data_IF_782595314516
#
_entry.id   IF_782595314516
#
_cell.length_a   1.000
_cell.length_b   1.000
_cell.length_c   1.000
_cell.angle_alpha   90.00
_cell.angle_beta   90.00
_cell.angle_gamma   90.00
#
_symmetry.space_group_name_H-M   'P 1'
#
loop_
_entity.id
_entity.type
_entity.pdbx_description
1 polymer ?
#
# COMPACT_ATOMS: atom_id res chain seq x y z
N UNK A 1 -5.30 -28.75 14.28
CA UNK A 1 -3.92 -28.18 14.44
C UNK A 1 -4.44 -26.31 14.95
N UNK A 2 -4.11 -25.53 15.35
CA UNK A 2 -4.28 -23.83 15.18
C UNK A 2 -2.47 -23.12 14.81
N UNK A 3 -2.38 -23.18 13.35
CA UNK A 3 -1.00 -22.58 12.83
C UNK A 3 -0.80 -21.12 13.87
N UNK A 4 -1.85 -20.16 13.90
CA UNK A 4 -1.66 -19.00 14.42
C UNK A 4 -2.31 -18.97 15.85
N UNK A 5 -1.63 -19.10 16.96
CA UNK A 5 -1.81 -18.98 18.09
C UNK A 5 -1.54 -17.30 18.42
N UNK A 6 -2.36 -16.84 19.12
CA UNK A 6 -2.46 -14.97 19.49
C UNK A 6 -2.18 -14.07 18.60
N UNK A 7 -2.76 -14.17 17.47
CA UNK A 7 -2.59 -13.48 16.19
C UNK A 7 -3.76 -12.24 16.50
N UNK A 8 -3.50 -11.19 16.63
CA UNK A 8 -4.37 -9.95 16.88
C UNK A 8 -4.70 -8.65 15.70
N UNK A 9 -3.90 -8.81 14.57
CA UNK A 9 -3.64 -8.27 13.89
C UNK A 9 -3.19 -8.55 12.51
N UNK A 10 -3.33 -8.17 11.18
CA UNK A 10 -3.06 -9.00 10.05
C UNK A 10 -1.58 -8.90 9.61
N UNK A 11 -1.03 -7.48 10.02
CA UNK A 11 0.51 -7.68 10.38
C UNK A 11 1.07 -9.03 10.91
N UNK A 12 0.54 -9.15 12.04
CA UNK A 12 1.14 -10.42 12.64
C UNK A 12 0.81 -12.06 12.30
N UNK A 13 0.38 -11.94 11.32
CA UNK A 13 -0.78 -12.81 10.86
C UNK A 13 0.04 -13.17 9.29
N UNK A 14 0.88 -12.08 8.47
CA UNK A 14 1.92 -12.06 7.99
C UNK A 14 2.96 -12.73 8.01
N UNK A 15 3.22 -12.21 9.14
CA UNK A 15 4.86 -12.13 9.33
C UNK A 15 4.91 -13.53 9.88
N UNK A 16 3.91 -14.43 10.85
CA UNK A 16 3.81 -15.88 11.30
C UNK A 16 3.54 -16.50 10.27
N UNK A 17 2.89 -15.86 9.19
CA UNK A 17 2.87 -16.69 8.00
C UNK A 17 4.04 -17.12 6.96
N UNK A 18 4.20 -16.09 6.85
CA UNK A 18 5.74 -15.67 5.95
C UNK A 18 7.15 -17.35 7.06
N UNK A 19 6.77 -16.93 7.99
CA UNK A 19 7.86 -17.84 8.91
C UNK A 19 7.38 -19.28 8.68
N UNK A 20 6.16 -19.62 8.65
CA UNK A 20 5.34 -21.24 8.26
C UNK A 20 6.19 -21.57 6.75
N UNK A 21 5.37 -20.45 6.03
CA UNK A 21 5.71 -21.15 4.92
C UNK A 21 7.10 -21.05 4.61
N UNK A 22 7.89 -20.68 4.96
CA UNK A 22 10.12 -20.35 5.47
C UNK A 22 10.20 -21.98 5.86
N UNK A 23 9.38 -22.36 6.42
CA UNK A 23 9.37 -23.92 7.01
C UNK A 23 9.23 -25.18 6.17
N UNK A 24 7.91 -25.39 5.76
CA UNK A 24 7.40 -26.01 5.11
C UNK A 24 6.83 -25.85 3.33
N UNK A 25 7.89 -24.75 3.06
CA UNK A 25 7.76 -24.86 1.82
C UNK A 25 8.38 -25.89 0.55
N UNK A 26 7.50 -26.58 -0.18
CA UNK A 26 8.31 -27.71 -0.80
C UNK A 26 9.27 -27.49 -1.92
N UNK A 27 9.55 -26.37 -1.95
CA UNK A 27 11.11 -25.53 -2.52
C UNK A 27 11.86 -25.70 -1.70
N UNK A 28 11.80 -25.73 -0.15
CA UNK A 28 12.55 -25.95 0.94
C UNK A 28 13.03 -27.05 1.58
N UNK A 29 12.01 -28.43 0.80
CA UNK A 29 12.01 -29.66 1.64
C UNK A 29 10.90 -30.40 2.40
N UNK A 30 9.86 -29.11 2.78
CA UNK A 30 8.67 -28.97 2.70
C UNK A 30 7.38 -29.93 2.34
N UNK A 31 6.30 -29.94 3.43
CA UNK A 31 5.42 -31.02 2.47
C UNK A 31 4.31 -29.93 2.24
N UNK A 32 4.19 -30.35 0.73
CA UNK A 32 2.89 -29.59 -0.10
C UNK A 32 1.53 -29.83 0.98
N UNK A 33 1.08 -30.74 1.93
CA UNK A 33 -0.13 -30.74 2.00
C UNK A 33 -0.15 -29.93 3.68
N UNK A 34 0.55 -29.85 4.28
CA UNK A 34 1.08 -28.89 5.37
C UNK A 34 0.89 -27.18 5.00
N UNK A 35 2.00 -27.19 3.38
CA UNK A 35 1.29 -25.88 3.35
C UNK A 35 -0.05 -25.64 2.84
N UNK A 36 -0.53 -26.45 1.83
CA UNK A 36 -2.24 -25.93 1.90
C UNK A 36 -2.88 -25.83 2.82
N UNK A 37 -2.99 -26.37 3.97
CA UNK A 37 -3.36 -26.17 4.89
C UNK A 37 -2.80 -25.04 6.01
N UNK A 38 -1.76 -24.58 5.88
CA UNK A 38 -1.31 -23.19 6.51
C UNK A 38 -1.89 -21.71 5.54
N UNK A 39 -2.06 -22.34 4.32
CA UNK A 39 -2.92 -21.24 3.21
C UNK A 39 -4.34 -21.09 3.63
N UNK A 40 -5.18 -22.17 3.71
CA UNK A 40 -6.62 -21.92 3.99
C UNK A 40 -6.66 -21.33 5.45
N UNK A 41 -5.99 -21.67 6.64
CA UNK A 41 -6.08 -21.28 7.60
C UNK A 41 -5.80 -19.99 7.93
N UNK A 42 -4.74 -19.42 7.20
CA UNK A 42 -4.42 -18.31 6.73
C UNK A 42 -5.59 -17.13 6.47
N UNK A 43 -6.25 -17.69 4.79
CA UNK A 43 -7.49 -17.00 4.45
C UNK A 43 -8.42 -16.84 5.66
N UNK A 44 -8.98 -18.13 5.95
CA UNK A 44 -9.84 -17.84 7.37
C UNK A 44 -9.75 -16.89 8.16
N UNK A 45 -8.45 -16.79 8.73
CA UNK A 45 -8.09 -15.67 9.63
C UNK A 45 -8.07 -14.62 9.30
N UNK A 46 -7.62 -14.86 8.09
CA UNK A 46 -7.63 -13.09 7.44
C UNK A 46 -9.15 -12.69 6.83
N UNK A 47 -9.89 -13.24 6.61
CA UNK A 47 -11.40 -13.05 6.35
C UNK A 47 -11.87 -12.57 7.90
N UNK A 48 -11.89 -13.26 8.88
CA UNK A 48 -12.51 -12.99 10.07
C UNK A 48 -11.76 -11.77 11.05
N UNK A 49 -10.43 -11.24 10.21
CA UNK A 49 -10.28 -10.21 10.69
C UNK A 49 -10.32 -8.61 10.17
N UNK A 50 -10.63 -9.00 9.08
CA UNK A 50 -11.44 -8.25 7.95
C UNK A 50 -12.76 -7.94 8.70
N UNK A 51 -13.26 -9.24 8.82
CA UNK A 51 -14.79 -8.83 9.11
C UNK A 51 -15.04 -8.03 10.97
N UNK A 52 -14.02 -8.21 11.51
CA UNK A 52 -13.84 -7.68 13.00
C UNK A 52 -13.95 -6.06 12.27
N UNK A 53 -12.80 -5.69 11.97
CA UNK A 53 -12.29 -4.19 11.68
C UNK A 53 -13.58 -3.40 11.01
N UNK A 54 -14.46 -4.33 10.35
CA UNK A 54 -15.69 -3.88 9.69
C UNK A 54 -16.80 -3.54 10.64
N UNK A 55 -16.62 -4.83 11.48
CA UNK A 55 -17.85 -4.86 13.05
C UNK A 55 -17.47 -3.54 13.84
N UNK A 56 -16.56 -3.16 14.15
CA UNK A 56 -15.85 -2.26 14.79
C UNK A 56 -15.99 -0.75 14.22
N UNK A 57 -16.31 -0.90 13.31
CA UNK A 57 -16.02 0.58 11.93
C UNK A 57 -17.67 1.19 12.54
N UNK A 58 -18.86 -0.44 12.33
CA UNK A 58 -20.00 -0.24 12.14
C UNK A 58 -20.22 0.09 13.73
N UNK A 59 -19.86 -0.42 14.86
CA UNK A 59 -20.03 0.51 16.21
C UNK A 59 -19.99 1.51 16.64
N UNK A 60 -19.19 2.49 15.61
CA UNK A 60 -18.73 3.58 15.96
C UNK A 60 -19.57 4.97 15.11
N UNK A 61 -20.76 4.20 14.23
CA UNK A 61 -21.76 4.74 13.58
C UNK A 61 -22.87 4.66 13.55
N UNK A 62 -23.74 5.10 14.42
CA UNK A 62 -25.03 5.54 14.70
C UNK A 62 -25.25 6.77 14.04
N UNK A 63 -25.54 7.36 13.43
CA UNK A 63 -26.40 8.08 12.21
C UNK A 63 -26.40 8.10 10.93
N UNK A 64 -27.11 7.04 9.92
CA UNK A 64 -27.60 6.97 9.33
C UNK A 64 -26.67 7.11 7.87
N UNK A 65 -27.72 6.88 6.56
CA UNK A 65 -28.80 5.82 6.62
C UNK A 65 -28.21 4.86 5.12
N UNK A 66 -29.68 3.42 5.15
CA UNK A 66 -29.25 2.28 4.75
C UNK A 66 -29.53 2.83 2.91
N UNK A 67 -29.03 1.82 2.12
CA UNK A 67 -29.66 1.24 1.04
C UNK A 67 -29.03 -0.01 0.68
N UNK A 68 -29.54 -0.83 0.44
CA UNK A 68 -29.70 -2.42 -0.32
C UNK A 68 -29.44 -1.98 -1.59
N UNK A 69 -28.70 -2.94 -2.43
CA UNK A 69 -29.28 -4.35 -3.06
C UNK A 69 -27.97 -4.90 -4.34
N UNK A 70 -28.61 -6.03 -4.65
CA UNK A 70 -27.65 -7.14 -4.90
C UNK A 70 -27.02 -6.92 -6.64
N UNK A 71 -26.13 -7.76 -7.03
CA UNK A 71 -25.75 -8.60 -7.32
C UNK A 71 -25.24 -7.42 -9.35
N UNK A 72 -24.03 -7.53 -10.00
CA UNK A 72 -23.91 -7.75 -10.98
C UNK A 72 -22.16 -7.84 -11.63
N UNK A 73 -21.76 -8.46 -12.22
CA UNK A 73 -20.32 -9.26 -13.06
C UNK A 73 -19.45 -7.78 -13.09
N UNK A 74 -18.32 -7.98 -12.81
CA UNK A 74 -16.92 -8.18 -13.54
C UNK A 74 -16.33 -6.68 -12.59
N UNK A 75 -15.10 -6.97 -12.88
CA UNK A 75 -13.64 -6.38 -12.78
C UNK A 75 -14.21 -4.94 -11.86
N UNK A 76 -12.82 -5.66 -10.54
CA UNK A 76 -11.99 -4.31 -10.12
C UNK A 76 -11.97 -5.00 -9.13
N UNK A 77 -10.38 -5.00 -8.46
CA UNK A 77 -9.73 -5.08 -7.17
C UNK A 77 -9.35 -3.78 -6.62
N UNK A 78 -10.14 -2.93 -5.92
CA UNK A 78 -9.62 -1.63 -5.13
C UNK A 78 -8.72 -2.20 -3.77
N UNK A 79 -8.04 -2.67 -3.55
CA UNK A 79 -7.79 -2.79 -2.19
C UNK A 79 -7.31 -1.39 -1.32
N UNK A 80 -8.57 -0.48 -0.41
CA UNK A 80 -7.93 0.01 -0.27
C UNK A 80 -6.87 0.27 0.88
N UNK A 81 -6.04 1.25 0.88
CA UNK A 81 -5.89 1.55 2.64
C UNK A 81 -5.34 3.27 2.35
N UNK A 82 -6.08 4.00 3.13
CA UNK A 82 -5.87 4.72 3.52
C UNK A 82 -5.42 5.10 4.87
N UNK A 83 -4.05 5.86 4.70
CA UNK A 83 -3.36 6.03 6.15
C UNK A 83 -2.62 7.59 5.29
N UNK A 84 -2.71 8.79 5.90
CA UNK A 84 -2.54 9.85 6.36
C UNK A 84 -2.34 10.55 5.09
N UNK A 85 -3.68 11.27 4.53
CA UNK A 85 -3.83 12.87 4.29
C UNK A 85 -2.50 13.54 4.66
N UNK A 86 -1.38 13.54 3.67
CA UNK A 86 -0.06 14.63 3.18
C UNK A 86 -0.53 14.87 2.20
N UNK A 87 -1.85 13.84 1.29
CA UNK A 87 -1.82 14.01 -0.09
C UNK A 87 -1.97 15.44 -0.58
N UNK A 88 -0.31 15.85 -1.11
CA UNK A 88 0.36 16.64 -1.83
C UNK A 88 -0.63 16.38 -3.07
N UNK A 89 -1.67 17.01 -3.61
CA UNK A 89 -1.63 16.67 -5.03
C UNK A 89 -1.63 17.20 -6.25
N UNK A 90 -1.24 16.52 -6.69
CA UNK A 90 -0.11 17.26 -8.04
C UNK A 90 -1.42 17.51 -9.14
N UNK A 91 -2.07 18.36 -8.83
CA UNK A 91 -3.73 18.41 -9.62
C UNK A 91 -2.39 19.38 -10.72
N UNK A 92 -2.16 20.71 -9.99
CA UNK A 92 -1.43 21.65 -10.70
C UNK A 92 -0.13 21.85 -11.12
N UNK A 93 0.68 20.26 -11.67
CA UNK A 93 2.17 19.53 -11.77
C UNK A 93 2.03 20.20 -12.79
N UNK A 94 3.09 21.24 -13.81
CA UNK A 94 3.36 21.54 -15.01
C UNK A 94 5.16 20.62 -15.10
N UNK A 95 4.92 20.88 -16.73
CA UNK A 95 6.10 20.33 -16.98
C UNK A 95 7.23 21.39 -17.06
N UNK A 96 8.47 20.69 -16.59
CA UNK A 96 9.74 21.42 -15.99
C UNK A 96 9.35 21.42 -14.67
N UNK A 97 8.53 21.39 -13.61
CA UNK A 97 8.94 21.35 -12.52
C UNK A 97 9.48 20.13 -11.82
N UNK A 98 9.87 20.70 -10.76
CA UNK A 98 11.11 19.63 -10.13
C UNK A 98 10.32 18.99 -9.28
N UNK A 99 10.58 17.92 -9.04
CA UNK A 99 9.72 16.89 -7.72
C UNK A 99 10.64 15.97 -7.35
N UNK A 100 10.62 15.33 -5.93
CA UNK A 100 11.56 14.62 -5.45
C UNK A 100 10.58 12.81 -5.49
N UNK A 101 11.55 12.02 -6.20
CA UNK A 101 10.91 10.42 -6.42
C UNK A 101 12.19 9.84 -4.82
N UNK A 102 11.72 9.59 -4.27
CA UNK A 102 12.04 8.96 -2.78
C UNK A 102 13.18 9.43 -2.73
N UNK A 103 13.30 10.77 -2.11
CA UNK A 103 14.35 11.94 -2.35
C UNK A 103 15.44 12.21 -3.36
N UNK A 104 15.19 11.35 -4.36
CA UNK A 104 16.17 11.85 -5.56
C UNK A 104 15.28 12.86 -6.32
N UNK A 105 15.64 13.58 -6.52
CA UNK A 105 15.91 15.18 -7.75
C UNK A 105 14.77 15.06 -8.53
N UNK A 106 14.37 15.25 -9.54
CA UNK A 106 13.52 14.71 -10.94
C UNK A 106 12.54 15.96 -11.80
N UNK A 107 12.74 15.78 -12.67
CA UNK A 107 12.03 16.85 -13.40
C UNK A 107 10.84 16.48 -14.70
N UNK A 108 9.99 17.12 -14.22
CA UNK A 108 8.42 16.76 -14.56
C UNK A 108 8.76 16.77 -16.16
N UNK A 109 8.72 15.72 -17.44
CA UNK A 109 8.68 15.93 -18.55
C UNK A 109 7.47 15.59 -19.57
N UNK A 110 6.39 15.30 -18.96
CA UNK A 110 5.12 15.22 -19.18
C UNK A 110 3.88 15.14 -18.21
N UNK A 111 3.03 15.62 -18.59
CA UNK A 111 1.99 15.59 -17.66
C UNK A 111 0.55 15.76 -18.14
N UNK A 112 -0.09 14.03 -18.02
CA UNK A 112 -1.15 13.93 -18.48
C UNK A 112 -2.49 14.73 -17.10
N UNK A 113 -3.96 13.89 -17.14
CA UNK A 113 -5.07 14.49 -16.36
C UNK A 113 -4.60 13.41 -15.47
N UNK A 114 -4.47 12.70 -15.27
CA UNK A 114 -4.68 11.91 -13.47
C UNK A 114 -3.32 11.27 -13.46
N UNK A 115 -1.93 11.46 -14.74
CA UNK A 115 -0.70 11.21 -14.34
C UNK A 115 0.15 12.07 -14.77
N UNK A 116 1.91 11.81 -14.24
CA UNK A 116 2.40 12.99 -14.95
C UNK A 116 4.01 12.04 -14.71
N UNK A 117 4.85 11.93 -16.01
CA UNK A 117 5.74 11.37 -15.83
C UNK A 117 7.36 12.53 -15.23
N UNK A 118 8.19 11.46 -14.98
CA UNK A 118 9.59 12.58 -14.14
C UNK A 118 10.83 11.67 -14.62
N UNK A 119 11.87 12.18 -14.80
CA UNK A 119 12.87 11.90 -15.45
C UNK A 119 14.25 12.00 -13.85
N UNK A 120 14.78 11.04 -13.04
CA UNK A 120 15.25 12.03 -12.17
C UNK A 120 16.59 12.33 -12.87
N UNK A 121 17.33 13.43 -11.70
CA UNK A 121 18.36 14.00 -12.64
C UNK A 121 19.42 13.27 -11.78
N UNK A 122 20.45 13.26 -12.94
CA UNK A 122 21.74 12.03 -13.30
C UNK A 122 21.49 10.14 -13.17
N UNK A 123 19.93 10.03 -13.96
CA UNK A 123 19.67 8.64 -14.04
C UNK A 123 18.68 8.86 -15.52
N UNK A 124 19.28 8.20 -16.64
CA UNK A 124 18.16 7.74 -18.00
C UNK A 124 16.94 7.11 -17.32
N UNK A 125 16.50 6.95 -15.83
CA UNK A 125 15.40 6.03 -15.84
C UNK A 125 14.23 7.28 -15.68
N UNK A 126 12.89 6.68 -15.99
CA UNK A 126 11.99 7.56 -16.28
C UNK A 126 10.98 6.69 -15.47
N UNK A 127 10.02 7.50 -14.78
CA UNK A 127 8.70 7.05 -14.09
C UNK A 127 7.63 7.79 -13.96
N UNK A 128 6.89 7.27 -14.14
CA UNK A 128 5.21 7.67 -14.03
C UNK A 128 3.81 7.30 -12.93
N UNK A 129 3.86 9.09 -12.38
CA UNK A 129 3.23 8.86 -10.89
C UNK A 129 1.33 9.44 -11.76
N UNK A 130 0.95 8.85 -10.50
CA UNK A 130 -0.69 9.76 -10.41
C UNK A 130 -0.49 10.57 -9.60
N UNK A 131 -1.36 11.70 -10.32
CA UNK A 131 -1.14 12.88 -9.41
C UNK A 131 -2.48 12.92 -7.97
N UNK A 132 -2.75 12.06 -7.89
CA UNK A 132 -3.12 11.83 -6.69
C UNK A 132 -2.33 11.20 -5.98
N UNK A 133 -1.56 11.64 -4.80
CA UNK A 133 -0.88 10.89 -3.79
C UNK A 133 0.11 10.49 -4.26
N UNK A 134 0.73 11.00 -5.77
CA UNK A 134 2.24 10.91 -5.96
C UNK A 134 2.64 9.80 -6.49
N UNK A 135 1.94 8.75 -6.18
CA UNK A 135 2.36 7.53 -6.12
C UNK A 135 3.07 6.46 -7.71
N UNK A 136 3.67 5.78 -7.71
CA UNK A 136 4.06 5.28 -8.59
C UNK A 136 3.22 4.33 -9.59
N UNK A 137 2.93 4.66 -10.44
CA UNK A 137 1.89 3.98 -11.28
C UNK A 137 2.12 2.22 -11.20
N UNK A 138 3.40 2.10 -12.17
CA UNK A 138 3.74 0.29 -12.04
C UNK A 138 4.68 0.21 -10.81
N UNK A 139 5.46 1.08 -10.34
CA UNK A 139 6.07 0.44 -9.16
C UNK A 139 5.36 1.25 -7.62
N UNK A 140 4.73 0.57 -6.53
CA UNK A 140 4.10 1.64 -5.48
C UNK A 140 5.25 1.69 -4.76
N UNK A 141 6.59 1.44 -4.71
CA UNK A 141 7.53 1.85 -3.98
C UNK A 141 7.97 3.22 -4.15
N UNK A 142 7.43 3.74 -5.82
CA UNK A 142 8.10 4.84 -5.65
C UNK A 142 7.13 5.97 -5.24
N UNK A 143 7.04 7.44 -5.11
CA UNK A 143 6.61 7.89 -4.58
C UNK A 143 7.73 9.80 -4.38
N UNK A 144 6.64 10.06 -5.23
CA UNK A 144 6.84 11.67 -5.49
C UNK A 144 6.52 12.55 -4.52
N UNK A 145 7.50 13.70 -4.34
CA UNK A 145 6.87 15.02 -3.40
C UNK A 145 7.46 16.12 -3.85
N UNK A 146 6.77 16.99 -3.55
CA UNK A 146 7.01 18.86 -3.82
C UNK A 146 8.66 18.75 -2.52
N UNK A 147 8.18 18.63 -1.44
CA UNK A 147 9.18 18.60 -0.73
C UNK A 147 10.40 17.39 -0.87
N UNK A 148 11.68 17.68 -0.30
CA UNK A 148 12.62 17.04 -0.10
C UNK A 148 12.85 16.99 1.54
N UNK A 149 11.72 16.92 2.60
CA UNK A 149 11.44 16.00 3.53
C UNK A 149 12.27 15.35 4.34
N UNK A 150 12.80 14.25 3.36
CA UNK A 150 14.12 13.00 3.33
C UNK A 150 15.27 13.70 3.96
N UNK A 151 15.17 15.09 3.66
CA UNK A 151 17.11 15.34 3.73
C UNK A 151 16.95 16.48 5.21
N UNK A 152 16.18 16.63 5.90
CA UNK A 152 15.78 17.18 7.54
C UNK A 152 15.17 16.85 8.47
N UNK A 153 16.10 15.47 9.20
CA UNK A 153 15.70 15.08 10.42
C UNK A 153 17.15 14.99 10.93
N UNK A 154 18.34 16.02 10.16
CA UNK A 154 19.42 16.02 10.62
C UNK A 154 19.73 17.15 11.72
N UNK A 155 19.36 17.07 12.85
CA UNK A 155 19.97 18.04 13.97
C UNK A 155 19.86 19.89 13.96
N UNK A 156 18.10 20.40 14.36
CA UNK A 156 18.72 22.10 14.63
C UNK A 156 19.68 21.91 15.60
N UNK A 157 20.45 22.37 15.50
CA UNK A 157 21.50 22.92 16.39
C UNK A 157 20.55 24.30 16.83
N UNK A 158 20.48 24.18 18.17
CA UNK A 158 20.00 25.33 18.71
C UNK A 158 21.22 25.77 19.44
N UNK A 159 21.65 26.84 18.86
CA UNK A 159 22.88 27.80 19.53
C UNK A 159 22.22 29.46 19.54
#
# INVERSE_FOLDING_TARGET
MSYFVGVRSVSQLKIEYRRLAAKYHPDRGGDSRQMQEINAYYDHVRTKLKIKERAEKAKGKVQETAKCTETSDQEKQPSDQNTASDALDFQDVSVGDTVFVNGTEGEVTEVGDLSFRVVAKGRARQAIFNKLGGKGKYNKRLHASYDNRHKKRGFSAVV
#
